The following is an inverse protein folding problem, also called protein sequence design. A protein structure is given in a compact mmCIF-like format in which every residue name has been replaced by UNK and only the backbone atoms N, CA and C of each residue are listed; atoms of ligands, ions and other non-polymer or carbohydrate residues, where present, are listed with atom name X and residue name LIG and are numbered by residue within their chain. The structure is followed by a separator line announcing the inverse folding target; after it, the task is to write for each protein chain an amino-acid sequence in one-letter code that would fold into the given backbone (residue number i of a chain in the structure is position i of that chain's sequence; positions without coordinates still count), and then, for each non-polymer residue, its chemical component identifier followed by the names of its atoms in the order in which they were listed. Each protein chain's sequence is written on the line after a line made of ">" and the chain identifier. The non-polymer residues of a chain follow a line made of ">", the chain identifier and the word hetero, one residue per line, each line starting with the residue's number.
data_IF_139603188121
#
_entry.id   IF_139603188121
#
_cell.length_a   1.000
_cell.length_b   1.000
_cell.length_c   1.000
_cell.angle_alpha   90.00
_cell.angle_beta   90.00
_cell.angle_gamma   90.00
#
_symmetry.space_group_name_H-M   'P 1'
#
loop_
_entity.id
_entity.type
_entity.pdbx_description
1 polymer ?
#
# COMPACT_ATOMS: atom_id res chain seq x y z
N UNK A 1 6.10 6.03 17.60
CA UNK A 1 4.65 5.53 17.43
C UNK A 1 4.37 5.94 16.11
N UNK A 2 4.33 4.11 15.65
CA UNK A 2 3.48 4.43 14.52
C UNK A 2 2.05 4.15 13.65
N UNK A 3 1.60 4.79 13.02
CA UNK A 3 0.20 4.77 12.61
C UNK A 3 0.02 3.41 11.49
N UNK A 4 -0.40 2.56 12.41
CA UNK A 4 -0.86 0.94 11.66
C UNK A 4 -2.28 1.20 10.20
N UNK A 5 -1.46 0.90 9.09
CA UNK A 5 -2.69 1.52 7.68
C UNK A 5 -3.41 0.16 7.30
N UNK A 6 -4.13 0.04 6.41
CA UNK A 6 -4.96 -0.79 5.94
C UNK A 6 -5.13 0.05 4.23
N UNK A 7 -4.86 -0.74 2.83
CA UNK A 7 -5.28 -0.44 1.93
C UNK A 7 -6.57 -0.99 1.44
N UNK A 8 -7.72 -0.31 1.19
CA UNK A 8 -8.76 -1.50 0.83
C UNK A 8 -8.73 -0.32 -0.74
N UNK A 9 -8.17 -1.10 -1.58
CA UNK A 9 -8.52 -1.15 -3.22
C UNK A 9 -6.85 -0.86 -3.61
N UNK A 10 -6.53 -1.45 -4.40
CA UNK A 10 -5.23 -1.67 -5.04
C UNK A 10 -4.74 -1.33 -6.29
N UNK A 11 -5.89 -0.09 -6.86
CA UNK A 11 -5.85 0.17 -7.91
C UNK A 11 -4.85 1.29 -8.34
N UNK A 12 -4.74 2.54 -9.17
CA UNK A 12 -4.19 3.27 -9.28
C UNK A 12 -3.86 3.88 -8.26
N UNK A 13 -4.93 4.50 -7.20
CA UNK A 13 -4.45 5.47 -6.15
C UNK A 13 -4.04 4.52 -4.91
N UNK A 14 -4.01 3.40 -5.02
CA UNK A 14 -4.00 2.60 -3.90
C UNK A 14 -2.38 2.41 -3.75
N UNK A 15 -1.81 1.89 -5.25
CA UNK A 15 -0.09 2.00 -5.10
C UNK A 15 0.54 3.34 -4.87
N UNK A 16 0.14 4.39 -5.62
CA UNK A 16 0.42 5.55 -5.65
C UNK A 16 0.94 5.62 -3.82
N UNK A 17 -0.69 5.81 -3.01
CA UNK A 17 -0.50 5.84 -1.81
C UNK A 17 0.62 4.92 -1.31
N UNK A 18 0.73 3.68 -1.09
CA UNK A 18 2.11 2.61 -0.79
C UNK A 18 3.17 3.39 -1.16
N UNK A 19 3.86 3.79 -2.71
CA UNK A 19 4.58 4.41 -2.98
C UNK A 19 5.26 5.75 -2.29
N UNK A 20 4.37 6.44 -1.74
CA UNK A 20 4.80 7.61 -1.15
C UNK A 20 4.77 7.79 0.19
N UNK A 21 3.73 6.49 1.15
CA UNK A 21 4.59 6.14 2.53
C UNK A 21 5.86 5.59 2.33
N UNK A 22 6.16 4.88 1.81
CA UNK A 22 7.56 4.08 1.27
C UNK A 22 8.48 5.76 1.05
N UNK A 23 8.19 6.21 0.35
CA UNK A 23 9.51 7.21 0.05
C UNK A 23 9.45 8.79 0.65
N UNK A 24 8.15 9.16 1.53
CA UNK A 24 7.61 10.38 2.60
C UNK A 24 7.16 9.95 3.33
N UNK A 25 7.02 9.11 4.20
CA UNK A 25 6.55 9.07 5.42
C UNK A 25 6.99 8.19 6.24
N UNK A 26 8.21 7.16 5.63
CA UNK A 26 9.19 6.62 6.85
C UNK A 26 8.49 5.65 8.15
N UNK A 27 9.11 6.08 9.45
CA UNK A 27 8.52 5.34 10.50
C UNK A 27 6.79 6.03 10.87
N UNK A 28 6.78 6.84 10.53
CA UNK A 28 5.44 7.43 11.11
C UNK A 28 3.87 6.95 10.13
N UNK A 29 4.18 5.69 9.24
CA UNK A 29 3.31 4.96 9.15
C UNK A 29 3.71 3.84 8.53
N UNK A 30 3.07 2.53 8.57
CA UNK A 30 3.57 1.21 8.50
C UNK A 30 1.96 1.01 7.41
N UNK A 31 1.94 0.29 6.36
CA UNK A 31 1.34 -0.64 5.57
C UNK A 31 0.98 -1.79 5.99
N UNK A 32 0.19 -2.09 6.54
CA UNK A 32 -0.13 -3.58 7.40
C UNK A 32 -1.27 -4.42 6.63
N UNK A 33 -2.02 -4.60 5.68
CA UNK A 33 -2.84 -4.75 4.86
C UNK A 33 -3.08 -4.52 3.40
N UNK A 34 -3.48 -4.76 2.53
CA UNK A 34 -3.73 -4.33 1.08
C UNK A 34 -4.85 -5.57 1.04
N UNK A 35 -6.08 -4.57 0.93
CA UNK A 35 -7.45 -5.50 0.14
C UNK A 35 -7.45 -5.33 -1.27
N UNK A 36 -7.74 -6.65 -2.54
CA UNK A 36 -7.76 -5.75 -3.80
C UNK A 36 -8.72 -7.25 -4.68
N UNK A 37 -8.99 -7.27 -5.31
CA UNK A 37 -9.36 -8.06 -6.48
C UNK A 37 -8.66 -9.34 -7.08
N UNK A 38 -7.50 -9.26 -7.24
CA UNK A 38 -6.80 -10.00 -8.15
C UNK A 38 -5.92 -10.31 -7.08
N UNK A 39 -5.12 -11.53 -7.43
CA UNK A 39 -4.14 -11.97 -6.97
C UNK A 39 -2.64 -11.27 -6.44
N UNK A 40 -1.74 -11.67 -5.68
CA UNK A 40 -1.12 -10.88 -5.17
C UNK A 40 0.25 -10.84 -5.93
N UNK A 41 -0.05 -11.73 -6.76
CA UNK A 41 1.77 -11.88 -8.54
C UNK A 41 1.25 -10.55 -9.15
N UNK A 42 -0.24 -10.67 -9.66
CA UNK A 42 -0.32 -9.75 -10.40
C UNK A 42 -0.38 -8.07 -9.88
N UNK A 43 -0.58 -8.06 -8.65
CA UNK A 43 -0.62 -6.79 -7.99
C UNK A 43 0.45 -6.59 -7.77
N UNK A 44 1.62 -7.14 -7.46
CA UNK A 44 3.06 -7.15 -7.28
C UNK A 44 3.69 -6.77 -8.67
N UNK A 45 3.27 -7.33 -9.73
CA UNK A 45 3.88 -7.07 -11.00
C UNK A 45 3.24 -5.45 -11.19
N UNK A 46 1.92 -5.19 -10.88
CA UNK A 46 1.37 -3.50 -11.47
C UNK A 46 2.13 -2.89 -10.34
N UNK A 47 2.72 -3.13 -9.22
CA UNK A 47 3.15 -1.89 -8.52
C UNK A 47 4.54 -1.05 -8.88
#
# INVERSE_FOLDING_TARGET
>A
MCTKVAINGFGRIGRSVLRISQEKLGDDIEIVAINARAESETLAHLF
#
